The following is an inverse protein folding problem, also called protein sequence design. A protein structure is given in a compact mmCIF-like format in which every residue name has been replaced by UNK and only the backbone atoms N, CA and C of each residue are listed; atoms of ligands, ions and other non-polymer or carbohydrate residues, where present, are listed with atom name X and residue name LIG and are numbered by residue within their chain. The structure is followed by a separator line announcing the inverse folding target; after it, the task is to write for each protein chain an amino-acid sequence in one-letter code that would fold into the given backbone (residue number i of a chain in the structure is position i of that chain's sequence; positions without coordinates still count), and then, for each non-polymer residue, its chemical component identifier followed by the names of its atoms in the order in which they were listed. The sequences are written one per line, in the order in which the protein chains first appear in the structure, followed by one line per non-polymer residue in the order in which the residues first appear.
data_IF_409137188688
#
_entry.id   IF_409137188688
#
_cell.length_a   1.000
_cell.length_b   1.000
_cell.length_c   1.000
_cell.angle_alpha   90.00
_cell.angle_beta   90.00
_cell.angle_gamma   90.00
#
_symmetry.space_group_name_H-M   'P 1'
#
loop_
_entity.id
_entity.type
_entity.pdbx_description
1 polymer ?
#
# COMPACT_ATOMS: atom_id res chain seq x y z
N UNK A 1 -3.88 50.16 -24.06
CA UNK A 1 -4.40 48.57 -23.33
C UNK A 1 -3.19 47.28 -23.55
N UNK A 2 -2.34 47.38 -24.76
CA UNK A 2 -1.48 45.98 -25.25
C UNK A 2 -0.49 45.92 -24.40
N UNK A 3 0.34 46.86 -23.64
CA UNK A 3 1.17 46.46 -22.94
C UNK A 3 1.17 46.23 -21.58
N UNK A 4 -0.07 46.69 -21.20
CA UNK A 4 -0.19 45.94 -19.55
C UNK A 4 -0.77 45.08 -19.88
N UNK A 5 -1.20 44.18 -20.79
CA UNK A 5 -2.17 42.91 -20.99
C UNK A 5 -0.92 41.77 -20.80
N UNK A 6 0.79 42.06 -21.63
CA UNK A 6 1.81 41.62 -21.47
C UNK A 6 2.31 41.33 -20.07
N UNK A 7 2.15 42.17 -19.11
CA UNK A 7 2.46 42.26 -17.82
C UNK A 7 1.61 41.12 -16.74
N UNK A 8 -0.13 41.48 -17.41
CA UNK A 8 -1.29 40.48 -16.84
C UNK A 8 -0.51 39.41 -16.76
N UNK A 9 -0.59 38.77 -18.32
CA UNK A 9 0.39 37.89 -18.70
C UNK A 9 1.20 37.14 -18.39
N UNK A 10 2.48 37.81 -17.86
CA UNK A 10 3.58 36.98 -16.87
C UNK A 10 3.09 37.07 -15.48
N UNK A 11 2.84 37.99 -15.17
CA UNK A 11 2.11 37.72 -13.74
C UNK A 11 1.36 36.39 -13.39
N UNK A 12 0.37 36.20 -14.33
CA UNK A 12 -0.67 35.01 -14.14
C UNK A 12 -0.06 33.29 -14.39
N UNK A 13 1.41 34.21 -15.66
CA UNK A 13 2.32 32.72 -15.68
C UNK A 13 2.92 32.36 -14.44
N UNK A 14 3.61 33.51 -13.80
CA UNK A 14 4.53 33.02 -12.93
C UNK A 14 3.84 32.63 -11.39
N UNK A 15 2.52 33.15 -11.29
CA UNK A 15 1.37 32.88 -10.59
C UNK A 15 0.94 31.19 -10.52
N UNK A 16 0.85 30.71 -11.81
CA UNK A 16 0.75 28.75 -12.02
C UNK A 16 1.62 28.29 -11.69
N UNK A 17 2.60 29.36 -11.73
CA UNK A 17 4.05 28.14 -11.96
C UNK A 17 4.50 27.80 -10.34
N UNK A 18 4.23 29.04 -9.71
CA UNK A 18 4.78 28.84 -8.30
C UNK A 18 3.45 27.80 -7.54
N UNK A 19 2.37 27.85 -8.09
CA UNK A 19 1.04 26.96 -7.61
C UNK A 19 1.97 25.65 -8.01
N UNK A 20 2.16 25.31 -9.26
CA UNK A 20 2.35 24.08 -9.17
C UNK A 20 3.52 23.61 -8.73
N UNK A 21 4.85 24.39 -8.06
CA UNK A 21 5.78 23.75 -7.60
C UNK A 21 5.58 24.01 -5.96
N UNK A 22 4.61 24.29 -5.67
CA UNK A 22 4.17 24.22 -4.03
C UNK A 22 3.36 22.72 -3.90
N UNK A 23 2.22 22.82 -5.39
CA UNK A 23 1.35 21.64 -5.43
C UNK A 23 2.39 20.21 -5.47
N UNK A 24 3.68 20.04 -6.13
CA UNK A 24 4.66 19.19 -6.24
C UNK A 24 5.47 18.88 -4.80
N UNK A 25 5.34 19.92 -4.18
CA UNK A 25 6.47 19.75 -2.77
C UNK A 25 5.55 19.09 -1.75
N UNK A 26 4.11 19.73 -2.13
CA UNK A 26 3.34 18.93 -0.83
C UNK A 26 3.08 17.63 -1.02
N UNK A 27 2.94 17.01 -2.42
CA UNK A 27 2.96 15.81 -2.66
C UNK A 27 3.94 15.05 -2.20
N UNK A 28 5.23 15.43 -2.87
CA UNK A 28 6.00 14.40 -2.03
C UNK A 28 6.63 15.16 -0.60
N UNK A 29 6.09 15.43 -0.05
CA UNK A 29 5.62 15.65 1.40
C UNK A 29 4.36 15.00 2.21
N UNK A 30 3.68 14.33 1.74
CA UNK A 30 2.53 13.26 1.80
C UNK A 30 3.28 11.70 2.43
N UNK A 31 3.72 12.17 3.41
CA UNK A 31 4.19 10.37 3.90
C UNK A 31 2.80 10.10 4.49
N UNK A 32 2.27 8.88 3.51
CA UNK A 32 1.19 8.11 4.23
C UNK A 32 1.53 7.48 5.50
N UNK A 33 1.03 7.97 6.53
CA UNK A 33 1.69 7.75 8.16
C UNK A 33 1.41 6.13 8.14
N UNK A 34 2.02 5.31 8.23
CA UNK A 34 2.11 4.03 8.48
C UNK A 34 1.89 4.33 10.58
N UNK A 35 0.93 3.77 11.08
CA UNK A 35 0.66 3.91 12.34
C UNK A 35 1.78 2.30 12.91
N UNK A 36 2.01 2.61 14.20
CA UNK A 36 2.35 1.71 14.61
C UNK A 36 1.48 0.42 14.88
N UNK A 37 2.38 -0.96 15.13
CA UNK A 37 1.03 -1.84 15.56
C UNK A 37 0.89 -1.13 16.84
N UNK A 38 -0.58 -1.80 17.68
CA UNK A 38 -0.74 -2.20 18.62
C UNK A 38 0.61 -2.58 19.38
N UNK A 39 0.29 -2.14 20.60
CA UNK A 39 1.43 -3.46 21.54
C UNK A 39 0.44 -3.74 23.29
N UNK A 40 1.08 -4.43 23.52
CA UNK A 40 1.93 -5.70 22.78
C UNK A 40 1.23 -6.62 21.53
N UNK A 41 1.97 -6.85 20.98
CA UNK A 41 1.92 -7.58 19.62
C UNK A 41 1.45 -9.02 20.11
N UNK A 42 0.11 -9.78 19.79
CA UNK A 42 -0.71 -10.92 20.51
C UNK A 42 0.05 -11.84 20.11
N UNK A 43 0.64 -12.98 21.21
CA UNK A 43 1.33 -14.17 21.12
C UNK A 43 0.56 -15.11 20.53
N UNK A 44 -0.50 -14.90 19.44
CA UNK A 44 -1.20 -15.78 18.46
C UNK A 44 -0.36 -15.20 16.84
N UNK A 45 -0.51 -14.57 17.04
CA UNK A 45 0.33 -13.81 15.32
C UNK A 45 1.90 -13.91 15.81
N UNK A 46 2.00 -14.96 14.43
CA UNK A 46 3.54 -15.31 14.05
C UNK A 46 4.46 -13.77 13.67
N UNK A 47 5.53 -13.61 14.36
CA UNK A 47 6.65 -12.56 14.22
C UNK A 47 6.88 -12.73 13.30
N UNK A 48 6.73 -13.13 12.20
CA UNK A 48 7.03 -12.63 10.96
C UNK A 48 6.10 -11.76 10.35
N UNK A 49 4.55 -11.44 10.23
CA UNK A 49 3.76 -11.13 10.36
C UNK A 49 3.76 -9.84 10.52
N UNK A 50 3.70 -8.95 9.51
CA UNK A 50 4.04 -7.43 9.21
C UNK A 50 2.38 -6.66 9.78
N UNK A 51 2.67 -5.53 10.25
CA UNK A 51 1.66 -4.67 10.34
C UNK A 51 1.42 -3.85 9.01
N UNK A 52 0.22 -4.13 8.79
CA UNK A 52 0.12 -3.12 7.59
C UNK A 52 -1.35 -2.33 7.79
N UNK A 53 -1.28 -0.91 8.24
CA UNK A 53 -2.34 -0.25 8.77
C UNK A 53 -1.92 1.41 8.61
N UNK A 54 -2.63 2.37 8.85
CA UNK A 54 -3.11 3.28 9.77
C UNK A 54 -3.25 3.99 10.77
N UNK A 55 -3.71 4.72 11.22
CA UNK A 55 -4.06 5.51 12.54
C UNK A 55 -5.42 5.20 12.71
N UNK A 56 -6.35 4.94 11.76
CA UNK A 56 -7.78 4.14 11.68
C UNK A 56 -7.75 2.73 12.07
N UNK A 57 -6.53 2.09 12.38
CA UNK A 57 -6.28 0.71 12.34
C UNK A 57 -5.62 0.13 11.41
N UNK A 58 -5.41 -1.74 11.42
CA UNK A 58 -4.61 -2.21 10.50
C UNK A 58 -5.02 -3.91 11.20
N UNK A 59 -3.92 -4.27 10.27
CA UNK A 59 -3.95 -6.07 9.70
C UNK A 59 -2.36 -6.62 10.15
N UNK A 60 -2.54 -7.45 10.68
CA UNK A 60 -1.17 -8.39 10.53
C UNK A 60 -1.40 -8.97 9.35
N UNK A 61 0.07 -9.07 8.70
CA UNK A 61 -0.23 -10.36 7.53
C UNK A 61 1.35 -10.57 7.06
N UNK A 62 1.02 -11.83 6.98
CA UNK A 62 2.08 -12.58 6.93
C UNK A 62 1.91 -12.99 5.65
N UNK A 63 2.57 -13.37 4.37
CA UNK A 63 2.37 -13.88 2.93
C UNK A 63 3.72 -14.57 2.93
N UNK A 64 3.85 -15.62 2.26
CA UNK A 64 4.68 -16.81 2.21
C UNK A 64 4.58 -17.55 0.43
N UNK A 65 5.98 -17.59 -0.25
CA UNK A 65 5.82 -18.22 -1.15
C UNK A 65 6.30 -19.81 -1.45
N UNK A 66 5.38 -20.67 -1.92
CA UNK A 66 5.60 -22.14 -2.03
C UNK A 66 5.95 -22.22 -2.96
N UNK A 67 7.05 -23.04 -3.65
CA UNK A 67 8.02 -22.81 -5.02
C UNK A 67 7.07 -24.69 -5.36
N UNK A 68 6.70 -24.66 -5.31
CA UNK A 68 5.83 -26.19 -5.32
C UNK A 68 4.16 -25.44 -6.50
N UNK A 69 3.54 -24.23 -5.87
CA UNK A 69 2.79 -23.01 -6.24
C UNK A 69 3.03 -22.58 -7.94
N UNK A 70 2.11 -21.86 -8.73
CA UNK A 70 2.21 -21.19 -9.70
C UNK A 70 3.09 -20.00 -9.57
N UNK A 71 4.14 -18.82 -9.68
CA UNK A 71 4.71 -18.11 -9.51
C UNK A 71 3.44 -17.02 -9.58
N UNK A 72 2.61 -16.88 -9.51
CA UNK A 72 1.15 -16.24 -8.99
C UNK A 72 0.44 -15.88 -8.29
N UNK A 73 0.95 -17.73 -7.67
CA UNK A 73 0.26 -17.46 -6.20
C UNK A 73 1.01 -17.57 -4.36
N UNK A 74 0.12 -16.99 -3.43
CA UNK A 74 1.22 -16.80 -2.54
C UNK A 74 0.21 -17.11 -1.90
N UNK A 75 0.66 -17.75 -0.53
CA UNK A 75 0.28 -18.21 0.95
C UNK A 75 0.19 -17.07 1.83
N UNK A 76 -0.94 -16.94 2.08
CA UNK A 76 -1.23 -15.74 3.14
C UNK A 76 -2.16 -15.96 4.61
N UNK A 77 -1.41 -15.12 5.22
CA UNK A 77 -2.68 -15.09 7.08
C UNK A 77 -2.60 -13.98 7.19
N UNK A 78 -3.64 -13.16 7.64
CA UNK A 78 -4.35 -12.28 7.65
C UNK A 78 -4.50 -12.28 9.21
N UNK A 79 -4.80 -11.13 10.02
CA UNK A 79 -4.75 -11.30 11.57
C UNK A 79 -5.65 -10.04 11.27
N UNK A 80 -6.50 -9.81 12.57
CA UNK A 80 -6.64 -8.61 13.82
C UNK A 80 -5.80 -8.44 14.51
N UNK A 81 -6.26 -6.88 14.86
CA UNK A 81 -5.37 -6.46 16.11
C UNK A 81 -5.31 -7.19 16.97
N UNK A 82 -6.56 -8.11 17.53
CA UNK A 82 -6.93 -8.83 18.69
C UNK A 82 -5.95 -9.82 18.66
N UNK A 83 -5.12 -10.70 17.44
CA UNK A 83 -4.76 -11.93 17.05
C UNK A 83 -5.87 -12.96 16.38
N UNK A 84 -6.72 -12.93 16.34
CA UNK A 84 -7.83 -13.77 15.58
C UNK A 84 -7.67 -13.91 14.30
N UNK A 85 -7.83 -14.37 13.23
CA UNK A 85 -7.14 -14.94 11.96
C UNK A 85 -8.47 -14.23 11.59
N UNK A 86 -8.52 -12.93 10.24
CA UNK A 86 -8.99 -12.33 9.48
C UNK A 86 -9.31 -13.43 8.06
N UNK A 87 -8.41 -14.20 7.72
CA UNK A 87 -7.73 -14.82 6.18
C UNK A 87 -6.64 -16.16 6.84
N UNK A 88 -6.58 -16.78 6.14
CA UNK A 88 -6.12 -17.84 5.99
C UNK A 88 -6.23 -18.92 4.83
N UNK A 89 -5.10 -18.61 3.60
CA UNK A 89 -5.45 -19.40 2.44
C UNK A 89 -4.34 -18.93 1.24
N UNK A 90 -4.90 -18.88 0.16
CA UNK A 90 -4.08 -18.59 -1.39
C UNK A 90 -4.43 -17.45 -1.55
N UNK A 91 -3.48 -16.53 -1.85
CA UNK A 91 -3.68 -15.40 -2.67
C UNK A 91 -3.35 -15.69 -4.00
N UNK A 92 -3.60 -15.24 -5.49
CA UNK A 92 -3.62 -14.97 -6.48
C UNK A 92 -3.29 -13.38 -7.05
N UNK A 93 -2.16 -13.17 -7.85
CA UNK A 93 -1.82 -11.79 -8.32
C UNK A 93 -2.30 -11.42 -9.00
N UNK A 94 -2.88 -10.20 -9.61
CA UNK A 94 -3.35 -10.18 -10.84
C UNK A 94 -2.36 -9.79 -12.19
N UNK A 95 -0.88 -9.72 -11.95
CA UNK A 95 0.24 -9.52 -13.04
C UNK A 95 1.04 -10.76 -13.07
N UNK A 96 -0.06 -11.72 -13.41
CA UNK A 96 0.75 -13.40 -13.98
C UNK A 96 1.93 -13.42 -14.53
N UNK A 97 2.35 -12.35 -15.30
CA UNK A 97 3.47 -11.93 -16.23
C UNK A 97 4.63 -11.56 -15.50
N UNK A 98 4.80 -11.07 -14.46
CA UNK A 98 5.64 -10.10 -13.50
C UNK A 98 5.00 -10.46 -12.22
N UNK A 99 4.84 -11.85 -11.51
CA UNK A 99 4.30 -11.78 -9.95
C UNK A 99 5.01 -11.18 -8.80
N UNK A 100 6.24 -11.60 -8.83
CA UNK A 100 7.62 -11.63 -7.83
C UNK A 100 7.41 -9.65 -7.73
N UNK A 101 7.34 -10.06 -6.13
CA UNK A 101 7.67 -8.64 -5.10
C UNK A 101 8.16 -8.88 -4.39
N UNK A 102 8.40 -7.87 -3.11
CA UNK A 102 9.57 -7.95 -1.66
C UNK A 102 8.24 -8.25 -0.73
N UNK A 103 7.85 -9.78 -0.56
CA UNK A 103 6.37 -10.05 0.53
C UNK A 103 7.11 -9.79 1.87
N UNK A 104 8.08 -9.93 2.14
CA UNK A 104 8.71 -9.54 3.59
C UNK A 104 8.95 -8.17 4.31
N UNK A 105 8.73 -7.09 2.87
CA UNK A 105 8.64 -5.85 2.87
C UNK A 105 7.30 -5.20 3.42
N UNK A 106 7.17 -4.79 4.88
CA UNK A 106 6.14 -3.74 5.05
C UNK A 106 5.85 -2.67 3.92
N UNK A 107 6.59 -1.97 3.25
CA UNK A 107 6.53 -1.50 2.62
C UNK A 107 5.98 -1.63 1.21
N UNK A 108 5.95 -2.91 0.91
CA UNK A 108 5.33 -3.50 0.21
C UNK A 108 3.59 -3.27 -0.48
N UNK A 109 3.12 -3.15 1.15
CA UNK A 109 1.61 -3.26 0.91
C UNK A 109 1.28 -2.21 1.13
N UNK A 110 -0.13 -1.78 0.86
CA UNK A 110 -0.88 -0.31 1.12
C UNK A 110 -1.99 -1.08 1.92
N UNK A 111 -2.70 -2.22 1.47
CA UNK A 111 -3.90 -2.19 2.66
C UNK A 111 -4.46 -4.29 2.48
N UNK A 112 -5.57 -4.20 3.67
CA UNK A 112 -6.69 -5.46 3.11
C UNK A 112 -8.12 -4.63 3.18
N UNK A 113 -8.49 -5.12 2.37
CA UNK A 113 -10.26 -4.97 2.46
C UNK A 113 -11.30 -6.11 3.10
N UNK A 114 -10.56 -7.20 2.95
CA UNK A 114 -11.35 -8.51 3.23
C UNK A 114 -11.52 -9.52 2.43
N UNK A 115 -11.36 -8.99 0.98
CA UNK A 115 -10.82 -10.20 0.08
C UNK A 115 -9.70 -9.94 -0.85
N UNK A 116 -9.14 -8.90 -0.47
CA UNK A 116 -8.15 -8.37 -1.82
C UNK A 116 -6.97 -7.37 -1.03
N UNK A 117 -5.62 -8.38 -1.20
CA UNK A 117 -4.26 -7.66 -0.75
C UNK A 117 -3.55 -6.65 -1.77
N UNK A 118 -3.99 -5.14 -1.03
CA UNK A 118 -3.43 -4.24 -1.83
C UNK A 118 -1.74 -4.10 -1.64
N UNK A 119 -1.10 -3.94 -2.87
CA UNK A 119 0.53 -3.86 -2.80
C UNK A 119 1.18 -2.01 -3.13
N UNK A 120 1.56 -1.76 -2.55
CA UNK A 120 2.44 -0.33 -2.69
C UNK A 120 2.31 0.11 -4.75
N UNK A 121 2.76 -0.61 -5.51
CA UNK A 121 2.47 -0.71 -6.79
C UNK A 121 1.74 -0.70 -7.76
N UNK A 122 0.53 -1.01 -6.77
CA UNK A 122 -1.03 -0.72 -7.99
C UNK A 122 -1.36 -1.90 -8.27
N UNK A 123 -0.24 -2.76 -8.04
CA UNK A 123 -0.68 -4.48 -8.13
C UNK A 123 -1.51 -5.18 -6.69
N UNK A 124 -2.50 -6.36 -6.73
CA UNK A 124 -3.15 -6.72 -5.76
C UNK A 124 -3.14 -8.12 -5.94
N UNK A 125 -3.45 -8.83 -4.27
CA UNK A 125 -3.65 -10.51 -4.39
C UNK A 125 -5.08 -10.50 -4.10
N UNK A 126 -5.63 -11.63 -4.90
CA UNK A 126 -7.44 -11.91 -4.40
C UNK A 126 -7.53 -13.13 -4.22
N UNK A 127 -8.33 -13.69 -3.00
CA UNK A 127 -8.46 -14.94 -2.80
C UNK A 127 -8.69 -15.75 -4.21
N UNK A 128 -8.36 -16.89 -4.15
CA UNK A 128 -8.25 -18.01 -5.12
C UNK A 128 -9.46 -18.41 -5.13
N UNK A 129 -10.92 -18.03 -5.67
CA UNK A 129 -12.26 -18.95 -5.34
C UNK A 129 -11.72 -20.10 -6.18
N UNK A 130 -12.07 -21.24 -4.91
CA UNK A 130 -12.44 -22.58 -5.38
C UNK A 130 -13.25 -23.49 -6.31
#
# INVERSE_FOLDING_TARGET
MKKNIKYLLYITLSLLLVIILSVTYVLDRIEIGSALPPTPKPDNIPEKASWIGGLDGGMYVLVQKNNKDSPAIYDAEIYHSSGSASYKGKLVINAPENPQFNYNDVNSYSGWDGDTLYLQDGRYLTIVDE
#
